data_IF_775565477477
#
_entry.id   IF_775565477477
#
_cell.length_a   1.000
_cell.length_b   1.000
_cell.length_c   1.000
_cell.angle_alpha   90.00
_cell.angle_beta   90.00
_cell.angle_gamma   90.00
#
_symmetry.space_group_name_H-M   'P 1'
#
loop_
_entity.id
_entity.type
_entity.pdbx_description
1 polymer ?
#
# COMPACT_ATOMS: atom_id res chain seq x y z
N UNK A 1 31.48 20.59 -4.37
CA UNK A 1 30.82 20.15 -5.63
C UNK A 1 29.42 20.40 -5.95
N UNK A 2 28.65 21.50 -6.46
CA UNK A 2 27.14 22.03 -6.38
C UNK A 2 26.88 21.25 -7.63
N UNK A 3 25.95 20.33 -6.95
CA UNK A 3 24.90 19.89 -8.00
C UNK A 3 24.20 20.62 -8.56
N UNK A 4 23.60 21.41 -9.52
CA UNK A 4 22.61 22.16 -10.22
C UNK A 4 21.85 21.62 -11.01
N UNK A 5 20.05 21.16 -10.91
CA UNK A 5 19.64 20.53 -11.87
C UNK A 5 18.94 21.51 -12.50
N UNK A 6 18.93 21.57 -13.89
CA UNK A 6 18.34 22.56 -14.67
C UNK A 6 17.04 21.93 -14.92
N UNK A 7 16.07 22.35 -14.10
CA UNK A 7 14.40 22.30 -14.74
C UNK A 7 13.51 23.52 -13.83
N UNK A 8 12.83 23.52 -15.23
CA UNK A 8 12.68 25.16 -14.66
C UNK A 8 11.36 25.08 -13.80
N UNK A 9 10.68 24.82 -12.76
CA UNK A 9 9.96 24.46 -11.36
C UNK A 9 8.62 25.79 -11.66
N UNK A 10 7.54 25.28 -13.28
CA UNK A 10 6.26 25.96 -12.79
C UNK A 10 5.11 24.83 -12.37
N UNK A 11 4.54 25.45 -11.85
CA UNK A 11 3.71 24.39 -11.41
C UNK A 11 2.27 24.40 -12.41
N UNK A 12 2.11 23.55 -12.76
CA UNK A 12 0.69 22.97 -14.11
C UNK A 12 -0.25 22.68 -12.93
N UNK A 13 -0.87 24.34 -12.69
CA UNK A 13 -2.19 23.99 -12.46
C UNK A 13 -3.20 23.69 -13.41
N UNK A 14 -4.31 22.58 -13.15
CA UNK A 14 -5.04 22.11 -14.39
C UNK A 14 -6.61 23.28 -13.93
N UNK A 15 -6.73 24.25 -14.82
CA UNK A 15 -8.18 24.93 -15.19
C UNK A 15 -8.86 23.80 -14.38
N UNK A 16 -9.74 24.19 -13.10
CA UNK A 16 -11.21 24.09 -12.89
C UNK A 16 -12.45 24.32 -14.10
N UNK A 17 -13.22 23.58 -14.49
CA UNK A 17 -14.14 23.72 -14.91
C UNK A 17 -14.30 23.43 -16.39
N UNK A 18 -14.63 22.25 -16.36
CA UNK A 18 -16.23 22.18 -17.41
C UNK A 18 -16.39 20.95 -17.48
N UNK A 19 -17.48 20.26 -16.97
CA UNK A 19 -18.43 18.68 -17.84
C UNK A 19 -17.99 17.44 -16.73
N UNK A 20 -18.58 17.56 -16.11
CA UNK A 20 -18.66 15.86 -15.25
C UNK A 20 -20.21 15.27 -15.41
N UNK A 21 -20.64 15.58 -16.39
CA UNK A 21 -21.91 14.88 -16.29
C UNK A 21 -22.39 13.71 -17.46
N UNK A 22 -21.17 12.69 -18.30
CA UNK A 22 -21.39 12.12 -19.22
C UNK A 22 -20.50 10.86 -19.14
N UNK A 23 -20.57 10.24 -17.48
CA UNK A 23 -19.45 9.07 -17.60
C UNK A 23 -20.27 8.07 -16.36
N UNK A 24 -21.36 7.88 -17.39
CA UNK A 24 -22.12 6.41 -16.52
C UNK A 24 -21.46 5.24 -17.42
N UNK A 25 -21.35 5.23 -18.57
CA UNK A 25 -21.07 3.91 -18.87
C UNK A 25 -19.67 3.93 -20.10
N UNK A 26 -19.14 2.75 -19.92
CA UNK A 26 -17.48 2.62 -20.65
C UNK A 26 -16.32 3.44 -19.79
N UNK A 27 -15.24 2.98 -19.48
CA UNK A 27 -13.64 3.32 -19.72
C UNK A 27 -13.58 3.52 -17.93
N UNK A 28 -13.32 2.55 -17.43
CA UNK A 28 -12.62 2.18 -16.47
C UNK A 28 -10.98 1.89 -16.27
N UNK A 29 -10.48 1.88 -17.02
CA UNK A 29 -8.55 1.28 -17.90
C UNK A 29 -7.85 2.29 -17.95
N UNK A 30 -8.28 3.47 -18.00
CA UNK A 30 -7.74 4.74 -18.64
C UNK A 30 -7.46 6.03 -17.75
N UNK A 31 -8.47 5.98 -16.67
CA UNK A 31 -8.81 7.15 -15.61
C UNK A 31 -7.26 7.14 -14.49
N UNK A 32 -6.71 7.98 -14.83
CA UNK A 32 -5.74 8.68 -14.12
C UNK A 32 -6.46 8.90 -12.41
N UNK A 33 -5.43 8.41 -11.18
CA UNK A 33 -6.16 8.76 -9.94
C UNK A 33 -4.87 10.53 -9.30
N UNK A 34 -5.12 11.59 -9.34
CA UNK A 34 -4.95 12.83 -8.57
C UNK A 34 -4.37 12.56 -7.48
N UNK A 35 -3.27 13.37 -6.62
CA UNK A 35 -3.52 13.35 -5.37
C UNK A 35 -3.97 14.34 -4.78
N UNK A 36 -4.72 13.77 -3.76
CA UNK A 36 -5.80 14.61 -2.88
C UNK A 36 -5.63 15.49 -1.52
N UNK A 37 -4.10 15.55 -1.68
CA UNK A 37 -3.55 16.36 -0.71
C UNK A 37 -2.32 17.21 -1.44
N UNK A 38 -2.51 17.83 -2.18
CA UNK A 38 -1.33 18.42 -2.93
C UNK A 38 -0.66 19.57 -1.94
N UNK A 39 -1.15 20.13 -1.09
CA UNK A 39 -1.34 20.96 -0.19
C UNK A 39 -0.03 20.59 0.68
N UNK A 40 -0.27 19.06 1.37
CA UNK A 40 0.96 18.56 1.97
C UNK A 40 2.06 18.24 1.23
N UNK A 41 2.07 18.15 0.22
CA UNK A 41 3.21 17.70 -0.55
C UNK A 41 4.47 17.80 -0.64
N UNK A 42 4.52 19.10 -0.09
CA UNK A 42 5.79 20.29 -0.03
C UNK A 42 6.61 19.27 1.16
N UNK A 43 6.05 19.11 2.48
CA UNK A 43 6.25 18.72 3.51
C UNK A 43 6.76 17.44 3.63
N UNK A 44 5.64 16.17 2.84
CA UNK A 44 6.30 15.12 3.02
C UNK A 44 7.60 14.96 2.13
N UNK A 45 7.73 15.97 1.00
CA UNK A 45 8.79 15.96 0.34
C UNK A 45 10.10 16.36 1.60
N UNK A 46 10.03 17.23 2.02
CA UNK A 46 11.00 17.37 2.81
C UNK A 46 11.30 16.49 3.86
N UNK A 47 10.43 15.78 4.64
CA UNK A 47 10.27 14.97 5.43
C UNK A 47 11.14 13.90 4.72
N UNK A 48 10.52 13.65 3.86
CA UNK A 48 11.20 12.30 3.25
C UNK A 48 12.45 12.51 2.47
N UNK A 49 13.44 13.82 2.54
CA UNK A 49 14.39 14.33 2.01
C UNK A 49 15.25 14.06 3.02
N UNK A 50 14.91 14.23 4.45
CA UNK A 50 15.30 14.40 5.85
C UNK A 50 15.68 12.59 6.70
N UNK A 51 14.98 12.16 6.30
CA UNK A 51 15.06 10.70 6.61
C UNK A 51 15.67 9.55 5.31
N UNK A 52 16.08 10.42 4.42
CA UNK A 52 16.89 9.66 3.50
C UNK A 52 15.88 8.73 2.53
N UNK A 53 15.15 9.03 2.28
CA UNK A 53 13.98 8.42 1.42
C UNK A 53 13.89 8.84 -0.19
N UNK A 54 13.80 8.09 -0.94
CA UNK A 54 14.01 8.35 -2.34
C UNK A 54 12.98 7.18 -3.34
N UNK A 55 12.23 8.26 -3.90
CA UNK A 55 11.80 7.29 -5.27
C UNK A 55 12.67 6.49 -6.32
N UNK A 56 12.59 4.78 -5.94
CA UNK A 56 13.70 4.17 -6.51
C UNK A 56 12.92 3.70 -8.10
N UNK A 57 13.48 4.21 -8.85
CA UNK A 57 12.99 3.56 -10.77
C UNK A 57 13.23 2.14 -10.74
N UNK A 58 12.36 1.74 -11.31
CA UNK A 58 12.35 0.26 -12.22
C UNK A 58 13.48 0.90 -13.46
N UNK A 59 14.35 -0.41 -13.53
CA UNK A 59 15.52 -0.46 -14.56
C UNK A 59 17.14 -0.08 -13.85
N UNK A 60 16.78 0.42 -12.46
CA UNK A 60 18.59 1.06 -11.83
C UNK A 60 18.77 -0.49 -10.93
N UNK A 61 19.87 -0.77 -10.71
CA UNK A 61 20.50 -1.83 -9.72
C UNK A 61 19.71 -1.64 -8.61
N UNK A 62 19.44 -0.38 -7.56
CA UNK A 62 18.97 -0.22 -7.03
C UNK A 62 17.62 -0.84 -6.54
N UNK A 63 17.10 -0.89 -7.63
CA UNK A 63 15.05 -1.39 -7.66
C UNK A 63 15.66 -2.88 -7.88
N UNK A 64 16.54 -3.52 -8.73
CA UNK A 64 16.34 -5.05 -8.68
C UNK A 64 17.20 -5.30 -7.31
N UNK A 65 17.75 -4.95 -6.24
CA UNK A 65 18.34 -5.41 -4.78
C UNK A 65 17.56 -4.98 -4.15
N UNK A 66 16.37 -4.10 -4.07
CA UNK A 66 14.81 -4.15 -2.96
C UNK A 66 14.06 -5.11 -4.00
N UNK A 67 13.69 -5.15 -5.30
CA UNK A 67 12.72 -6.15 -5.43
C UNK A 67 12.86 -7.54 -4.74
N UNK A 68 14.16 -8.01 -4.81
CA UNK A 68 14.88 -9.31 -4.57
C UNK A 68 14.84 -9.22 -2.68
N UNK A 69 15.35 -8.22 -2.37
CA UNK A 69 15.68 -8.59 -0.66
C UNK A 69 14.27 -9.11 0.20
N UNK A 70 13.47 -9.20 -0.59
CA UNK A 70 12.12 -9.62 0.28
C UNK A 70 11.55 -8.77 1.31
N UNK A 71 11.51 -7.62 1.40
CA UNK A 71 11.73 -6.06 1.40
C UNK A 71 9.93 -5.92 1.36
N UNK A 72 9.06 -5.22 2.28
CA UNK A 72 7.81 -4.68 1.60
C UNK A 72 7.85 -3.20 1.54
N UNK A 73 7.33 -2.96 0.44
CA UNK A 73 7.65 -1.81 -0.55
C UNK A 73 6.11 -1.06 -0.65
N UNK A 74 6.32 0.54 -0.67
CA UNK A 74 5.42 1.18 -1.45
C UNK A 74 5.68 1.15 -2.90
N UNK A 75 5.28 1.11 -3.92
CA UNK A 75 5.22 1.71 -5.48
C UNK A 75 3.64 2.46 -5.63
N UNK A 76 4.27 2.68 -6.75
CA UNK A 76 3.30 3.75 -7.64
C UNK A 76 3.80 3.69 -9.35
N UNK A 77 2.81 3.57 -10.25
CA UNK A 77 2.48 2.95 -11.79
C UNK A 77 2.32 4.65 -11.66
N UNK A 78 3.39 5.39 -12.70
CA UNK A 78 2.91 6.52 -12.83
C UNK A 78 1.80 6.95 -14.52
N UNK A 79 1.30 8.15 -14.71
CA UNK A 79 0.37 8.35 -15.71
C UNK A 79 1.80 8.42 -16.94
N UNK A 80 2.92 8.42 -17.20
CA UNK A 80 4.18 7.80 -18.05
C UNK A 80 4.31 6.69 -17.82
N UNK A 81 3.91 5.77 -17.33
CA UNK A 81 4.11 3.99 -17.47
C UNK A 81 5.35 3.92 -17.34
N UNK A 82 5.73 4.32 -15.71
CA UNK A 82 6.83 4.57 -14.81
C UNK A 82 6.47 3.54 -13.52
N UNK A 83 7.19 2.63 -13.58
CA UNK A 83 7.47 2.06 -11.96
C UNK A 83 8.29 2.10 -11.29
N UNK A 84 7.92 3.53 -10.21
CA UNK A 84 8.67 3.16 -8.93
C UNK A 84 8.33 2.64 -7.52
N UNK A 85 9.41 2.44 -6.55
CA UNK A 85 9.15 1.95 -5.18
C UNK A 85 9.57 2.85 -4.19
N UNK A 86 9.34 2.82 -3.25
CA UNK A 86 10.17 2.90 -1.89
C UNK A 86 10.51 1.59 -0.76
N UNK A 87 11.31 1.94 -0.30
CA UNK A 87 11.67 0.58 1.25
C UNK A 87 11.92 1.52 2.50
N UNK A 88 11.50 1.29 3.26
CA UNK A 88 11.42 1.82 4.48
C UNK A 88 10.71 1.93 5.82
N UNK A 89 10.45 2.56 6.86
CA UNK A 89 9.71 2.60 8.10
C UNK A 89 8.61 2.83 7.71
N UNK A 90 7.35 2.06 8.49
CA UNK A 90 6.01 2.32 7.73
C UNK A 90 5.87 3.65 7.67
N UNK A 91 5.38 4.76 7.11
CA UNK A 91 4.72 5.68 7.59
C UNK A 91 5.46 6.76 6.67
N UNK A 92 6.66 6.45 6.02
CA UNK A 92 7.92 7.30 6.00
C UNK A 92 8.08 7.97 4.79
N UNK A 93 7.66 7.52 3.54
CA UNK A 93 7.43 8.14 2.21
C UNK A 93 5.48 7.65 1.61
N UNK A 94 5.21 8.83 1.75
CA UNK A 94 3.68 8.99 1.29
C UNK A 94 4.18 8.21 -0.43
N UNK A 95 2.79 7.77 -1.00
CA UNK A 95 2.47 7.22 -2.97
C UNK A 95 2.84 9.22 -2.89
N UNK A 96 2.70 10.12 -2.79
CA UNK A 96 2.80 11.58 -3.46
C UNK A 96 4.04 11.97 -3.48
N UNK A 97 4.98 11.47 -2.37
CA UNK A 97 6.51 11.44 -2.68
C UNK A 97 7.06 10.54 -3.88
N UNK A 98 6.52 9.34 -3.71
CA UNK A 98 7.09 8.39 -4.53
C UNK A 98 6.70 8.64 -5.99
N UNK A 99 5.56 9.20 -6.27
CA UNK A 99 4.83 9.31 -7.22
C UNK A 99 5.50 11.05 -7.89
N UNK A 100 6.61 11.72 -7.27
CA UNK A 100 6.36 13.25 -7.74
C UNK A 100 5.91 13.89 -7.28
N UNK A 101 4.45 13.92 -6.58
CA UNK A 101 3.14 14.67 -6.85
C UNK A 101 2.19 14.36 -8.40
N UNK A 102 3.02 13.26 -8.85
CA UNK A 102 1.94 13.14 -10.59
C UNK A 102 1.15 12.27 -10.23
N UNK A 103 0.16 12.37 -11.10
CA UNK A 103 -0.96 11.84 -11.58
C UNK A 103 -0.63 10.18 -11.49
N UNK A 104 -1.10 9.08 -11.17
CA UNK A 104 -1.01 8.21 -11.46
C UNK A 104 -1.79 6.98 -11.74
N UNK A 105 -1.82 5.67 -12.66
CA UNK A 105 -2.86 4.94 -12.94
C UNK A 105 -2.77 3.59 -12.10
N UNK A 106 -1.97 3.50 -10.83
CA UNK A 106 -2.25 2.48 -9.99
C UNK A 106 -1.07 3.13 -8.70
N UNK A 107 -1.38 2.68 -7.41
CA UNK A 107 -0.18 3.01 -6.66
C UNK A 107 -0.93 1.67 -5.56
N UNK A 108 0.23 1.33 -4.16
CA UNK A 108 -0.25 0.24 -3.43
C UNK A 108 0.97 0.00 -2.86
N UNK A 109 0.89 -0.91 -2.08
CA UNK A 109 1.86 -1.82 -1.12
C UNK A 109 2.16 -3.04 -1.57
N UNK A 110 3.45 -3.30 -1.55
CA UNK A 110 3.84 -5.14 -2.25
C UNK A 110 4.94 -5.71 -0.83
N UNK A 111 4.21 -6.90 -0.65
CA UNK A 111 5.36 -7.50 -0.08
C UNK A 111 5.04 -8.58 -0.66
N UNK A 112 6.42 -9.96 -0.17
CA UNK A 112 6.65 -11.08 -0.82
C UNK A 112 5.86 -11.99 0.20
N UNK A 113 5.51 -12.59 -0.35
CA UNK A 113 4.92 -14.62 0.33
C UNK A 113 5.91 -15.72 -0.49
N UNK A 114 6.43 -16.16 0.40
CA UNK A 114 7.48 -16.89 -0.44
C UNK A 114 8.44 -16.32 -2.04
N UNK A 115 7.46 -17.14 -3.53
CA UNK A 115 7.71 -16.37 -4.73
C UNK A 115 7.47 -16.05 -4.92
N UNK A 116 6.33 -15.16 -4.44
CA UNK A 116 5.17 -14.60 -5.14
C UNK A 116 5.00 -12.42 -4.31
N UNK A 117 5.28 -12.13 -5.11
CA UNK A 117 4.84 -10.46 -4.74
C UNK A 117 3.47 -10.36 -4.55
N UNK A 118 3.03 -10.04 -3.64
CA UNK A 118 1.42 -9.69 -3.17
C UNK A 118 1.66 -8.36 -3.56
N UNK A 119 0.87 -7.70 -3.96
CA UNK A 119 0.45 -6.35 -4.37
C UNK A 119 -1.34 -5.82 -3.80
N UNK A 120 -1.26 -4.78 -3.20
CA UNK A 120 -2.67 -4.30 -2.73
C UNK A 120 -2.74 -2.99 -3.49
N UNK A 121 -4.12 -2.64 -3.03
CA UNK A 121 -4.38 -1.21 -3.71
C UNK A 121 -4.12 -0.42 -2.48
N UNK A 122 -3.60 -0.64 -1.32
CA UNK A 122 -3.47 0.16 -0.14
C UNK A 122 -2.93 1.40 -0.33
N UNK A 123 -3.73 2.50 -0.16
CA UNK A 123 -3.13 3.90 -0.96
C UNK A 123 -3.63 4.73 -0.52
N UNK A 124 -2.32 5.87 0.53
CA UNK A 124 -2.90 7.01 1.08
C UNK A 124 -4.34 8.37 -0.28
N UNK A 125 -2.92 8.45 -0.96
CA UNK A 125 -3.31 9.93 -1.21
C UNK A 125 -3.83 10.14 -2.29
N UNK A 126 -3.34 8.61 -2.90
CA UNK A 126 -4.22 8.11 -4.57
C UNK A 126 -5.53 7.36 -4.49
N UNK A 127 -6.63 7.43 -4.26
CA UNK A 127 -7.59 6.34 -3.98
C UNK A 127 -8.02 5.75 -5.19
N UNK A 128 -6.70 4.28 -5.58
CA UNK A 128 -6.83 3.50 -6.65
C UNK A 128 -7.67 2.45 -6.14
N UNK A 129 -8.19 1.97 -6.84
CA UNK A 129 -8.76 0.30 -7.00
C UNK A 129 -8.69 -0.51 -7.03
N UNK A 130 -9.06 -1.45 -6.69
CA UNK A 130 -8.41 -2.98 -7.26
C UNK A 130 -8.73 -2.97 -8.52
N UNK A 131 -9.94 -2.42 -9.36
CA UNK A 131 -10.14 -2.57 -10.45
C UNK A 131 -8.67 -1.75 -11.20
N UNK A 132 -8.18 -0.34 -11.49
CA UNK A 132 -6.80 0.20 -11.58
C UNK A 132 -6.17 -1.02 -10.96
N UNK A 133 -5.58 -1.72 -9.76
CA UNK A 133 -4.62 -2.12 -9.82
C UNK A 133 -4.30 -3.26 -11.02
N UNK A 134 -5.71 -3.92 -11.09
CA UNK A 134 -5.87 -5.57 -12.50
C UNK A 134 -5.88 -4.75 -13.47
N UNK A 135 -5.96 -4.12 -14.17
CA UNK A 135 -5.42 -3.13 -14.90
C UNK A 135 -4.17 -2.87 -15.36
N UNK A 136 -3.57 -2.60 -14.43
CA UNK A 136 -2.28 -1.62 -14.54
C UNK A 136 -0.90 -2.48 -14.40
N UNK A 137 -1.41 -3.15 -12.70
CA UNK A 137 -0.36 -3.87 -12.29
C UNK A 137 0.70 -4.88 -12.83
N UNK A 138 -0.31 -5.91 -13.68
CA UNK A 138 0.66 -6.56 -14.56
C UNK A 138 1.37 -6.06 -15.69
N UNK A 139 1.08 -4.26 -16.48
CA UNK A 139 1.72 -3.96 -16.93
C UNK A 139 3.22 -3.18 -15.96
N UNK A 140 2.58 -2.39 -15.09
CA UNK A 140 3.98 -2.09 -14.32
C UNK A 140 5.22 -3.02 -14.04
N UNK A 141 4.88 -4.55 -13.56
CA UNK A 141 5.87 -5.59 -13.03
C UNK A 141 6.23 -6.53 -13.90
N UNK A 142 5.56 -6.46 -15.13
CA UNK A 142 5.51 -7.17 -16.66
C UNK A 142 6.88 -8.34 -16.52
N UNK A 143 7.51 -6.96 -17.00
CA UNK A 143 9.34 -7.41 -16.93
C UNK A 143 10.27 -7.04 -15.64
N UNK A 144 9.96 -7.30 -14.22
CA UNK A 144 10.35 -7.25 -13.89
C UNK A 144 10.91 -8.91 -13.15
N UNK A 145 10.25 -9.79 -14.12
CA UNK A 145 10.88 -10.85 -13.53
C UNK A 145 10.28 -11.45 -11.96
N UNK A 146 9.19 -11.22 -11.84
CA UNK A 146 8.33 -11.34 -10.54
C UNK A 146 7.36 -12.00 -10.79
N UNK A 147 6.89 -13.10 -10.44
CA UNK A 147 5.17 -13.55 -9.94
C UNK A 147 4.55 -12.42 -8.91
N UNK A 148 3.54 -11.83 -9.84
CA UNK A 148 2.36 -10.93 -8.70
C UNK A 148 1.21 -11.55 -8.77
N UNK A 149 0.73 -11.15 -7.39
CA UNK A 149 -0.73 -11.54 -7.11
C UNK A 149 -1.66 -10.63 -6.72
N UNK A 150 -2.71 -10.11 -6.89
CA UNK A 150 -3.22 -9.03 -6.46
C UNK A 150 -4.27 -9.53 -5.14
N UNK A 151 -4.15 -8.44 -3.82
CA UNK A 151 -4.64 -9.03 -2.95
C UNK A 151 -5.12 -7.74 -2.21
N UNK A 152 -6.60 -8.09 -1.63
CA UNK A 152 -7.73 -7.38 -0.87
C UNK A 152 -7.19 -7.37 0.67
N UNK A 153 -6.07 -6.54 0.78
CA UNK A 153 -5.50 -6.53 2.48
C UNK A 153 -6.49 -6.69 3.56
N UNK A 154 -7.58 -5.26 3.32
CA UNK A 154 -8.95 -4.87 3.87
C UNK A 154 -9.62 -6.08 4.15
N UNK A 155 -9.69 -7.06 3.21
CA UNK A 155 -10.62 -8.47 3.33
C UNK A 155 -10.31 -9.29 4.10
N UNK A 156 -8.61 -9.11 4.11
CA UNK A 156 -7.67 -10.51 5.27
C UNK A 156 -7.47 -9.89 6.39
N UNK A 157 -7.42 -8.49 6.78
CA UNK A 157 -7.37 -7.87 8.36
C UNK A 157 -9.15 -8.13 8.64
N UNK A 158 -10.31 -8.07 7.53
CA UNK A 158 -11.44 -8.22 8.67
C UNK A 158 -11.53 -9.57 8.98
N UNK A 159 -11.10 -10.65 7.73
CA UNK A 159 -10.79 -12.18 8.47
C UNK A 159 -10.15 -12.24 9.37
N UNK A 160 -8.70 -12.00 9.46
CA UNK A 160 -8.03 -11.93 10.54
C UNK A 160 -8.51 -11.89 12.13
N UNK A 161 -9.38 -10.59 11.72
CA UNK A 161 -9.91 -9.63 12.97
C UNK A 161 -11.36 -10.86 13.67
N UNK A 162 -11.94 -11.21 12.86
CA UNK A 162 -12.52 -12.65 13.31
C UNK A 162 -12.38 -13.20 13.59
N UNK A 163 -11.36 -14.30 13.31
CA UNK A 163 -10.68 -15.45 13.22
C UNK A 163 -9.70 -14.92 15.01
N UNK A 164 -9.35 -14.05 14.95
CA UNK A 164 -8.63 -13.84 16.60
C UNK A 164 -9.91 -13.67 17.98
N UNK A 165 -11.04 -13.10 17.20
CA UNK A 165 -12.36 -12.75 18.15
C UNK A 165 -13.06 -13.72 18.51
N UNK A 166 -13.14 -14.96 17.27
CA UNK A 166 -13.28 -16.55 17.60
C UNK A 166 -12.23 -17.17 18.47
N UNK A 167 -11.29 -17.14 18.05
CA UNK A 167 -10.29 -17.86 19.14
C UNK A 167 -10.10 -17.00 20.44
N UNK A 168 -10.13 -16.16 21.21
CA UNK A 168 -10.63 -15.49 22.18
C UNK A 168 -12.19 -15.67 23.29
N UNK A 169 -12.82 -16.09 22.11
CA UNK A 169 -14.69 -16.76 22.76
C UNK A 169 -13.90 -17.64 22.97
N UNK A 170 -13.34 -18.90 22.70
CA UNK A 170 -13.25 -20.71 22.87
C UNK A 170 -12.43 -20.26 23.65
N UNK A 171 -11.26 -19.35 24.22
CA UNK A 171 -10.63 -19.72 25.01
C UNK A 171 -11.19 -18.91 26.38
N UNK A 172 -12.06 -17.82 26.26
CA UNK A 172 -13.11 -18.01 27.59
C UNK A 172 -14.28 -18.98 27.95
N UNK A 173 -14.56 -19.20 27.15
CA UNK A 173 -15.39 -20.78 27.29
C UNK A 173 -14.71 -21.85 27.50
N UNK A 174 -13.63 -22.14 27.86
CA UNK A 174 -12.79 -23.24 28.44
C UNK A 174 -12.24 -22.50 29.34
N UNK A 175 -11.97 -21.51 29.98
CA UNK A 175 -11.57 -21.16 30.95
C UNK A 175 -13.02 -20.96 32.24
N UNK A 176 -13.96 -20.66 31.33
CA UNK A 176 -14.82 -20.66 31.97
C UNK A 176 -15.49 -22.18 32.93
N UNK A 177 -15.22 -22.97 31.60
CA UNK A 177 -15.60 -24.77 32.01
C UNK A 177 -14.44 -25.08 33.11
N UNK A 178 -13.66 -24.41 33.33
CA UNK A 178 -12.46 -25.04 33.80
C UNK A 178 -12.65 -24.31 35.60
N UNK A 179 -13.19 -23.54 35.41
CA UNK A 179 -13.75 -22.85 36.82
C UNK A 179 -14.89 -23.21 37.51
N UNK A 180 -16.01 -23.98 36.54
CA UNK A 180 -16.99 -24.80 37.20
C UNK A 180 -16.74 -26.07 37.96
N UNK A 181 -15.42 -26.56 36.91
CA UNK A 181 -15.08 -28.19 37.72
C UNK A 181 -14.22 -28.42 38.80
N UNK A 182 -13.68 -26.81 38.99
CA UNK A 182 -12.89 -26.85 40.30
C UNK A 182 -13.78 -26.10 41.38
N UNK A 183 -14.89 -25.91 41.31
CA UNK A 183 -16.08 -25.78 43.16
C UNK A 183 -16.85 -26.50 43.30
N UNK A 184 -16.88 -27.91 42.60
CA UNK A 184 -17.68 -29.05 42.94
C UNK A 184 -16.36 -29.64 43.61
N UNK A 185 -16.02 -29.83 45.33
CA UNK A 185 -16.04 -31.04 45.74
C UNK A 185 -15.88 -30.21 47.58
N UNK A 186 -16.58 -29.98 48.05
CA UNK A 186 -16.61 -29.42 49.14
C UNK A 186 -17.23 -30.69 50.32
N UNK A 187 -16.08 -31.91 50.55
CA UNK A 187 -16.01 -33.07 51.32
C UNK A 187 -14.94 -34.24 51.40
N UNK A 188 -14.02 -33.37 51.82
CA UNK A 188 -13.31 -34.60 52.52
C UNK A 188 -12.28 -33.83 53.33
N UNK A 189 -12.61 -33.43 54.61
CA UNK A 189 -11.77 -33.17 55.84
C UNK A 189 -11.64 -34.57 56.28
N UNK A 190 -10.72 -34.96 56.92
CA UNK A 190 -10.63 -36.23 58.13
C UNK A 190 -10.70 -35.49 59.65
N UNK A 191 -11.53 -36.02 60.37
CA UNK A 191 -11.65 -35.98 61.74
C UNK A 191 -10.63 -36.45 62.71
#
# INVERSE_FOLDING_TARGET
>A
MKISYPFNMRPFLPRANQEYSDLSHFEGSTRAFFNKYPSSYAAELLHSQQVGIFPIKKGTSEFDVWVSSGASMKWVYTVYRKLYIAVGVSGTASHAVIARGLPVYSAGMACWNNYTLEISAYTGHYQTSLYSLRSHAYEAWRDCGVNIRIVDWREQQATALEENSRMFAEAEILLRGNRLNRAGNPGDYPL
#
